data_IF_826969518025
#
_entry.id   IF_826969518025
#
_cell.length_a   1.000
_cell.length_b   1.000
_cell.length_c   1.000
_cell.angle_alpha   90.00
_cell.angle_beta   90.00
_cell.angle_gamma   90.00
#
_symmetry.space_group_name_H-M   'P 1'
#
loop_
_entity.id
_entity.type
_entity.pdbx_description
1 polymer ?
#
# COMPACT_ATOMS: atom_id res chain seq x y z
N UNK A 1 -3.29 -6.28 -38.80
CA UNK A 1 -4.65 -7.00 -38.53
C UNK A 1 -4.84 -6.65 -37.06
N UNK A 2 -6.53 -6.84 -36.66
CA UNK A 2 -7.20 -6.44 -35.56
C UNK A 2 -6.24 -7.80 -34.30
N UNK A 3 -5.73 -6.51 -33.39
CA UNK A 3 -5.23 -7.27 -31.92
C UNK A 3 -6.20 -8.16 -30.86
N UNK A 4 -7.11 -7.91 -31.39
CA UNK A 4 -8.48 -7.75 -30.18
C UNK A 4 -9.81 -8.04 -31.26
N UNK A 5 -10.75 -8.91 -30.69
CA UNK A 5 -12.52 -9.27 -31.07
C UNK A 5 -12.95 -7.79 -31.20
N UNK A 6 -12.66 -6.38 -30.15
CA UNK A 6 -13.48 -5.34 -29.90
C UNK A 6 -11.86 -4.13 -30.38
N UNK A 7 -11.75 -3.98 -31.21
CA UNK A 7 -10.61 -2.90 -31.66
C UNK A 7 -11.44 -1.89 -32.38
N UNK A 8 -10.62 -0.75 -31.62
CA UNK A 8 -10.65 0.87 -32.42
C UNK A 8 -9.43 1.28 -32.85
N UNK A 9 -9.33 2.12 -34.54
CA UNK A 9 -8.09 2.66 -34.52
C UNK A 9 -7.98 3.83 -34.17
N UNK A 10 -8.92 4.49 -33.31
CA UNK A 10 -9.15 5.77 -32.48
C UNK A 10 -10.03 5.44 -31.40
N UNK A 11 -10.32 6.67 -30.28
CA UNK A 11 -10.79 6.25 -28.96
C UNK A 11 -12.01 5.51 -28.82
N UNK A 12 -12.42 4.73 -28.34
CA UNK A 12 -13.63 3.87 -28.01
C UNK A 12 -14.16 4.31 -26.71
N UNK A 13 -15.66 4.19 -26.98
CA UNK A 13 -16.54 4.53 -25.93
C UNK A 13 -17.81 3.67 -25.88
N UNK A 14 -17.45 2.82 -24.12
CA UNK A 14 -18.92 1.46 -24.33
C UNK A 14 -19.26 2.21 -23.34
N UNK A 15 -20.96 2.21 -23.37
CA UNK A 15 -21.82 2.17 -23.02
C UNK A 15 -23.25 1.59 -22.56
N UNK A 16 -24.10 1.36 -21.81
CA UNK A 16 -25.32 0.83 -21.93
C UNK A 16 -26.01 -0.43 -20.94
N UNK A 17 -27.25 -0.62 -20.80
CA UNK A 17 -26.65 -1.40 -20.01
C UNK A 17 -27.07 -3.16 -20.14
N UNK A 18 -26.63 -3.39 -21.24
CA UNK A 18 -26.48 -5.04 -21.73
C UNK A 18 -25.31 -5.50 -21.17
N UNK A 19 -25.21 -6.37 -21.75
CA UNK A 19 -23.72 -7.51 -21.11
C UNK A 19 -22.90 -7.81 -22.54
N UNK A 20 -22.22 -7.52 -22.27
CA UNK A 20 -20.84 -7.74 -23.27
C UNK A 20 -19.93 -8.89 -22.86
N UNK A 21 -20.21 -10.21 -23.77
CA UNK A 21 -19.28 -11.22 -23.53
C UNK A 21 -18.04 -10.99 -24.54
N UNK A 22 -16.53 -11.22 -24.16
CA UNK A 22 -15.40 -10.95 -24.72
C UNK A 22 -14.40 -11.74 -24.44
N UNK A 23 -14.15 -12.76 -25.81
CA UNK A 23 -13.18 -13.64 -26.10
C UNK A 23 -12.22 -13.01 -26.69
N UNK A 24 -10.56 -12.51 -26.47
CA UNK A 24 -9.47 -12.28 -26.87
C UNK A 24 -8.52 -13.84 -27.07
N UNK A 25 -8.91 -14.75 -27.94
CA UNK A 25 -8.00 -15.67 -27.75
C UNK A 25 -6.79 -15.27 -28.39
N UNK A 26 -6.24 -14.36 -28.85
CA UNK A 26 -4.69 -14.40 -29.35
C UNK A 26 -4.10 -13.72 -28.60
N UNK A 27 -4.86 -11.92 -28.38
CA UNK A 27 -4.30 -10.74 -27.59
C UNK A 27 -5.14 -10.29 -26.93
N UNK A 28 -4.90 -8.90 -26.79
CA UNK A 28 -6.37 -8.44 -25.87
C UNK A 28 -7.40 -8.75 -26.18
N UNK A 29 -8.46 -8.28 -25.08
CA UNK A 29 -9.95 -8.45 -25.17
C UNK A 29 -10.10 -6.91 -25.76
N UNK A 30 -10.40 -6.14 -25.35
CA UNK A 30 -10.13 -4.59 -25.93
C UNK A 30 -9.76 -3.93 -26.13
N UNK A 31 -9.62 -3.08 -27.16
CA UNK A 31 -8.39 -2.13 -27.72
C UNK A 31 -8.68 -0.81 -28.40
N UNK A 32 -8.15 -0.23 -28.01
CA UNK A 32 -8.70 1.52 -28.14
C UNK A 32 -6.86 1.81 -28.83
N UNK A 33 -6.65 2.45 -30.10
CA UNK A 33 -5.29 2.99 -30.20
C UNK A 33 -5.56 4.51 -29.78
N UNK A 34 -6.59 4.76 -29.52
CA UNK A 34 -6.81 6.10 -28.68
C UNK A 34 -7.39 6.03 -27.21
N UNK A 35 -8.49 6.95 -26.77
CA UNK A 35 -9.10 7.04 -25.60
C UNK A 35 -9.61 5.92 -25.21
N UNK A 36 -9.97 5.06 -24.26
CA UNK A 36 -10.79 3.74 -24.18
C UNK A 36 -11.70 4.35 -22.65
N UNK A 37 -13.08 4.30 -23.31
CA UNK A 37 -13.92 5.04 -21.94
C UNK A 37 -15.21 4.01 -21.68
N UNK A 38 -15.71 3.58 -20.42
CA UNK A 38 -16.38 2.78 -20.03
C UNK A 38 -17.25 3.52 -19.19
N UNK A 39 -18.78 3.74 -19.57
CA UNK A 39 -19.42 4.94 -19.01
C UNK A 39 -20.28 3.78 -17.45
N UNK A 40 -20.43 2.64 -18.83
CA UNK A 40 -21.80 1.63 -17.71
C UNK A 40 -21.73 0.22 -18.57
N UNK A 41 -22.47 -0.65 -18.02
CA UNK A 41 -23.15 -1.53 -18.66
C UNK A 41 -22.26 -3.08 -18.09
N UNK A 42 -22.09 -4.58 -18.22
CA UNK A 42 -21.46 -5.71 -17.94
C UNK A 42 -20.60 -5.93 -18.83
N UNK A 43 -20.19 -6.23 -18.27
CA UNK A 43 -18.77 -7.23 -19.07
C UNK A 43 -17.97 -8.16 -18.72
N UNK A 44 -17.89 -8.89 -19.09
CA UNK A 44 -17.26 -10.66 -18.96
C UNK A 44 -16.21 -10.42 -20.25
N UNK A 45 -14.83 -10.51 -19.83
CA UNK A 45 -13.66 -10.19 -20.90
C UNK A 45 -12.56 -11.59 -20.09
N UNK A 46 -12.10 -12.39 -20.87
CA UNK A 46 -11.17 -13.41 -21.00
C UNK A 46 -10.55 -12.59 -22.28
N UNK A 47 -8.83 -12.81 -22.00
CA UNK A 47 -7.77 -12.65 -23.08
C UNK A 47 -7.08 -12.78 -22.95
N UNK A 48 -6.11 -13.53 -23.96
CA UNK A 48 -4.66 -13.83 -23.92
C UNK A 48 -3.39 -13.34 -23.49
N UNK A 49 -4.03 -11.97 -23.55
CA UNK A 49 -2.98 -10.84 -23.11
C UNK A 49 -3.83 -9.71 -22.53
N UNK A 50 -3.68 -8.43 -22.40
CA UNK A 50 -4.46 -7.44 -21.83
C UNK A 50 -5.77 -7.73 -21.86
N UNK A 51 -6.81 -7.36 -20.69
CA UNK A 51 -8.28 -7.51 -20.77
C UNK A 51 -8.20 -6.44 -21.37
N UNK A 52 -8.26 -5.34 -20.84
CA UNK A 52 -8.57 -3.87 -21.62
C UNK A 52 -7.53 -2.74 -21.88
N UNK A 53 -7.01 -2.69 -23.17
CA UNK A 53 -5.89 -1.72 -23.36
C UNK A 53 -6.81 -0.27 -24.42
N UNK A 54 -6.33 1.05 -23.45
CA UNK A 54 -6.58 2.21 -24.45
C UNK A 54 -4.66 2.64 -24.47
N UNK A 55 -4.00 2.93 -25.84
CA UNK A 55 -3.27 3.25 -25.42
C UNK A 55 -2.53 4.74 -25.24
N UNK A 56 -3.89 5.50 -25.45
CA UNK A 56 -3.79 7.12 -24.82
C UNK A 56 -4.77 6.95 -23.26
N UNK A 57 -5.83 6.63 -23.13
CA UNK A 57 -5.80 6.26 -21.83
C UNK A 57 -6.95 5.73 -21.65
N UNK A 58 -6.94 4.74 -20.48
CA UNK A 58 -8.14 3.88 -19.90
C UNK A 58 -9.01 4.71 -19.15
N UNK A 59 -10.35 5.30 -18.66
CA UNK A 59 -11.35 5.59 -17.93
C UNK A 59 -12.38 4.95 -17.50
N UNK A 60 -12.87 4.42 -16.69
CA UNK A 60 -14.04 4.08 -16.02
C UNK A 60 -14.95 4.87 -15.28
N UNK A 61 -15.77 5.47 -15.63
CA UNK A 61 -16.78 5.83 -14.63
C UNK A 61 -17.94 5.05 -13.94
N UNK A 62 -18.26 4.20 -14.51
CA UNK A 62 -18.76 2.68 -13.92
C UNK A 62 -18.99 1.35 -14.78
N UNK A 63 -19.93 0.61 -14.28
CA UNK A 63 -20.44 -0.61 -15.24
C UNK A 63 -19.92 -1.72 -14.09
N UNK A 64 -20.02 -3.22 -14.75
CA UNK A 64 -19.44 -4.40 -13.78
C UNK A 64 -18.76 -5.21 -15.07
N UNK A 65 -17.41 -5.26 -14.09
CA UNK A 65 -16.31 -5.91 -14.94
C UNK A 65 -15.84 -6.84 -14.31
N UNK A 66 -16.05 -8.12 -15.50
CA UNK A 66 -15.30 -9.05 -14.80
C UNK A 66 -14.34 -9.29 -15.67
N UNK A 67 -12.75 -9.57 -15.59
CA UNK A 67 -12.18 -9.82 -16.47
C UNK A 67 -10.78 -10.68 -16.37
N UNK A 68 -10.77 -11.74 -16.79
CA UNK A 68 -9.06 -12.62 -16.73
C UNK A 68 -8.73 -12.67 -17.69
N UNK A 69 -7.20 -11.78 -17.37
CA UNK A 69 -6.56 -11.57 -18.64
C UNK A 69 -5.01 -12.78 -18.34
N UNK A 70 -4.32 -12.83 -19.87
CA UNK A 70 -2.89 -13.06 -19.64
C UNK A 70 -1.66 -12.74 -19.47
N UNK A 71 -2.52 -11.25 -19.69
CA UNK A 71 -1.35 -9.88 -19.59
C UNK A 71 -1.82 -9.31 -18.34
N UNK A 72 -1.71 -8.03 -18.48
CA UNK A 72 -2.64 -6.64 -17.63
C UNK A 72 -4.24 -7.04 -17.52
N UNK A 73 -4.57 -7.28 -16.55
CA UNK A 73 -6.30 -6.41 -16.58
C UNK A 73 -6.73 -5.19 -17.07
N UNK A 74 -6.33 -4.55 -16.77
CA UNK A 74 -6.33 -2.98 -17.69
C UNK A 74 -5.14 -2.23 -17.95
N UNK A 75 -4.75 -1.71 -18.84
CA UNK A 75 -3.50 -1.00 -19.16
C UNK A 75 -4.04 0.23 -20.34
N UNK A 76 -2.81 1.04 -20.19
CA UNK A 76 -3.03 2.30 -20.86
C UNK A 76 -0.84 2.12 -21.00
N UNK A 77 -0.87 2.47 -21.94
CA UNK A 77 0.47 2.42 -22.44
C UNK A 77 1.41 3.79 -23.49
N UNK A 78 0.76 4.82 -23.45
CA UNK A 78 1.32 5.68 -24.13
C UNK A 78 3.10 6.36 -23.37
N UNK A 79 3.70 5.81 -24.00
CA UNK A 79 5.09 6.42 -22.86
C UNK A 79 5.72 7.60 -24.10
N UNK A 80 5.44 7.88 -25.16
CA UNK A 80 6.17 8.79 -26.08
C UNK A 80 5.18 10.51 -25.64
N UNK A 81 3.48 10.30 -25.64
CA UNK A 81 2.85 11.75 -26.11
C UNK A 81 2.67 12.25 -24.57
N UNK A 82 3.26 13.09 -24.36
CA UNK A 82 2.63 14.45 -22.92
C UNK A 82 1.72 14.31 -22.38
N UNK A 83 1.29 13.55 -20.94
CA UNK A 83 -0.27 13.66 -20.42
C UNK A 83 -0.86 12.19 -21.40
N UNK A 84 -0.35 11.62 -21.77
CA UNK A 84 -0.99 10.48 -22.16
C UNK A 84 -0.82 9.19 -21.31
N UNK A 85 -0.57 7.73 -21.63
CA UNK A 85 -0.26 6.47 -20.51
C UNK A 85 -1.35 6.63 -19.36
N UNK A 86 -2.00 7.33 -18.99
CA UNK A 86 -3.25 7.39 -18.28
C UNK A 86 -4.05 6.31 -18.08
N UNK A 87 -4.62 6.03 -16.66
CA UNK A 87 -5.88 5.28 -15.86
C UNK A 87 -6.35 5.94 -15.13
N UNK A 88 -7.38 6.04 -15.38
CA UNK A 88 -8.47 6.86 -14.02
C UNK A 88 -9.72 6.40 -14.08
N UNK A 89 -9.93 5.95 -13.09
CA UNK A 89 -11.17 4.93 -12.20
C UNK A 89 -12.11 6.07 -11.58
N UNK A 90 -13.34 6.40 -11.76
CA UNK A 90 -14.23 6.93 -10.98
C UNK A 90 -15.47 6.12 -10.45
N UNK A 91 -15.79 5.02 -11.22
CA UNK A 91 -16.85 4.27 -10.04
C UNK A 91 -16.63 2.46 -10.64
N UNK A 92 -17.58 2.18 -9.94
CA UNK A 92 -18.03 0.52 -10.81
C UNK A 92 -17.36 -0.42 -10.43
N UNK A 93 -18.15 -1.49 -10.73
CA UNK A 93 -17.44 -2.79 -9.68
C UNK A 93 -16.54 -3.59 -10.89
N UNK A 94 -15.28 -4.00 -10.45
CA UNK A 94 -14.15 -4.29 -11.45
C UNK A 94 -13.77 -5.74 -10.38
N UNK A 95 -13.97 -6.81 -11.15
CA UNK A 95 -12.83 -8.43 -10.69
C UNK A 95 -12.06 -8.88 -11.58
N UNK A 96 -10.60 -8.71 -11.19
CA UNK A 96 -9.72 -8.39 -12.19
C UNK A 96 -8.75 -10.04 -11.75
N UNK A 97 -8.42 -10.49 -12.78
CA UNK A 97 -7.43 -11.72 -12.31
C UNK A 97 -6.72 -11.60 -13.25
N UNK A 98 -5.37 -11.41 -13.36
CA UNK A 98 -4.44 -11.24 -14.12
C UNK A 98 -3.03 -11.96 -13.81
N UNK A 99 -2.50 -11.98 -15.01
CA UNK A 99 -1.13 -13.02 -14.82
C UNK A 99 0.02 -11.81 -14.62
N UNK A 100 -0.23 -10.94 -15.50
CA UNK A 100 0.80 -9.68 -14.75
C UNK A 100 0.41 -8.44 -14.04
N UNK A 101 0.19 -7.40 -14.34
CA UNK A 101 -0.43 -6.14 -13.12
C UNK A 101 -1.73 -6.63 -13.76
N UNK A 102 -2.72 -5.73 -12.53
CA UNK A 102 -4.23 -6.24 -12.42
C UNK A 102 -4.36 -4.45 -13.12
N UNK A 103 -4.16 -3.41 -12.48
CA UNK A 103 -4.14 -2.13 -13.70
C UNK A 103 -3.06 -1.47 -13.72
N UNK A 104 -2.59 -0.76 -14.98
CA UNK A 104 -1.39 -0.65 -15.15
C UNK A 104 -1.86 0.92 -15.78
N UNK A 105 -0.83 1.47 -15.63
CA UNK A 105 -0.15 2.81 -15.99
C UNK A 105 1.08 3.04 -16.39
N UNK A 106 1.61 3.81 -17.86
CA UNK A 106 2.80 4.26 -17.88
C UNK A 106 3.62 5.49 -17.64
N UNK A 107 2.20 6.40 -17.26
CA UNK A 107 2.18 8.01 -16.64
C UNK A 107 1.77 8.55 -15.50
N UNK A 108 0.38 8.14 -15.30
CA UNK A 108 -0.36 7.41 -13.63
C UNK A 108 -1.43 7.28 -13.75
N UNK A 109 -2.03 7.09 -12.90
CA UNK A 109 -3.05 6.37 -12.27
C UNK A 109 -4.46 6.88 -11.07
N UNK A 110 -5.09 7.44 -11.54
CA UNK A 110 -6.28 8.06 -10.39
C UNK A 110 -7.52 6.48 -10.09
N UNK A 111 -7.66 6.92 -8.87
CA UNK A 111 -8.71 5.89 -8.38
C UNK A 111 -9.74 7.19 -7.20
N UNK A 112 -10.80 7.70 -7.90
CA UNK A 112 -11.51 8.09 -6.99
C UNK A 112 -12.89 7.54 -6.15
N UNK A 113 -12.92 6.15 -6.99
CA UNK A 113 -13.90 5.68 -6.22
C UNK A 113 -14.64 4.56 -7.13
N UNK A 114 -14.94 3.15 -6.66
CA UNK A 114 -15.24 2.27 -7.10
C UNK A 114 -14.63 0.60 -5.91
N UNK A 115 -15.43 -0.50 -6.66
CA UNK A 115 -15.38 -1.80 -5.76
C UNK A 115 -14.71 -2.74 -6.52
N UNK A 116 -13.16 -3.35 -5.93
CA UNK A 116 -11.99 -3.29 -6.74
C UNK A 116 -12.24 -4.84 -6.09
N UNK A 117 -12.09 -5.90 -6.78
CA UNK A 117 -11.49 -7.09 -6.42
C UNK A 117 -10.46 -7.78 -7.47
N UNK A 118 -9.03 -7.67 -7.22
CA UNK A 118 -7.71 -7.94 -8.16
C UNK A 118 -6.97 -9.00 -6.89
N UNK A 119 -6.87 -9.84 -8.08
CA UNK A 119 -5.90 -10.78 -7.98
C UNK A 119 -4.97 -10.51 -9.34
N UNK A 120 -3.48 -10.98 -8.79
CA UNK A 120 -2.43 -10.57 -9.95
C UNK A 120 -0.86 -11.51 -9.76
N UNK A 121 -0.45 -11.55 -10.70
CA UNK A 121 0.89 -12.16 -10.53
C UNK A 121 2.04 -11.66 -9.92
N UNK A 122 2.14 -10.35 -10.44
CA UNK A 122 2.83 -8.90 -10.32
C UNK A 122 1.89 -7.67 -9.99
N UNK A 123 1.82 -6.65 -9.59
CA UNK A 123 1.74 -5.56 -8.78
C UNK A 123 0.05 -5.44 -9.08
N UNK A 124 -1.54 -5.41 -7.92
CA UNK A 124 -2.51 -5.22 -8.23
C UNK A 124 -2.69 -3.86 -9.04
N UNK A 125 -2.16 -2.96 -8.48
CA UNK A 125 -2.37 -1.20 -9.15
C UNK A 125 -1.06 -0.60 -9.22
N UNK A 126 -0.77 -0.16 -10.35
CA UNK A 126 0.36 0.15 -10.91
C UNK A 126 0.89 1.14 -11.57
N UNK A 127 1.29 2.19 -11.40
CA UNK A 127 1.93 2.99 -12.31
C UNK A 127 3.92 3.54 -12.88
N UNK A 128 4.36 3.70 -13.43
CA UNK A 128 5.61 3.86 -14.06
C UNK A 128 5.57 5.66 -14.02
N UNK A 129 4.64 6.02 -12.98
CA UNK A 129 4.63 7.56 -12.31
C UNK A 129 4.18 7.67 -11.28
N UNK A 130 2.76 8.65 -11.21
CA UNK A 130 2.51 8.79 -9.95
C UNK A 130 0.90 7.58 -9.62
N UNK A 131 0.60 6.83 -8.38
CA UNK A 131 -0.83 6.53 -7.77
C UNK A 131 -1.25 7.29 -7.40
N UNK A 132 -2.99 7.73 -7.50
CA UNK A 132 -3.54 8.64 -6.07
C UNK A 132 -4.78 7.69 -6.49
N UNK A 133 -4.88 7.88 -5.08
CA UNK A 133 -6.38 7.50 -4.50
C UNK A 133 -7.08 8.10 -3.42
N UNK A 134 -8.04 8.68 -4.07
CA UNK A 134 -9.55 9.32 -3.10
C UNK A 134 -9.97 8.40 -2.31
N UNK A 135 -10.75 7.23 -2.85
CA UNK A 135 -11.75 6.74 -2.29
C UNK A 135 -11.78 5.23 -3.28
N UNK A 136 -12.56 5.02 -3.14
CA UNK A 136 -13.17 3.06 -3.19
C UNK A 136 -12.77 2.10 -1.93
N UNK A 137 -13.50 1.24 -2.95
CA UNK A 137 -13.19 -0.49 -1.53
C UNK A 137 -12.31 -1.57 -2.24
N UNK A 138 -11.56 -1.95 -2.47
CA UNK A 138 -10.37 -2.87 -2.42
C UNK A 138 -9.74 -3.89 -1.76
N UNK A 139 -9.69 -5.34 -2.32
CA UNK A 139 -9.59 -6.31 -1.96
C UNK A 139 -8.47 -6.77 -2.85
N UNK A 140 -6.96 -6.74 -2.44
CA UNK A 140 -6.01 -6.82 -3.30
C UNK A 140 -5.58 -7.91 -2.82
N UNK A 141 -4.60 -9.04 -3.62
CA UNK A 141 -3.87 -10.29 -3.33
C UNK A 141 -2.75 -10.43 -4.78
N UNK A 142 -1.76 -10.37 -4.56
CA UNK A 142 -0.61 -10.08 -5.62
C UNK A 142 0.59 -10.81 -5.15
N UNK A 143 1.27 -11.12 -6.37
CA UNK A 143 2.42 -11.88 -6.49
C UNK A 143 3.54 -10.85 -5.76
N UNK A 144 3.71 -9.88 -6.42
CA UNK A 144 4.53 -8.48 -6.14
C UNK A 144 3.67 -7.52 -5.33
N UNK A 145 3.53 -6.30 -5.70
CA UNK A 145 2.79 -5.45 -5.17
C UNK A 145 1.58 -4.83 -4.86
N UNK A 146 1.09 -4.74 -3.69
CA UNK A 146 0.12 -4.19 -3.28
C UNK A 146 -0.89 -3.22 -4.72
N UNK A 147 0.55 -1.87 -4.29
CA UNK A 147 0.44 -0.52 -4.91
C UNK A 147 1.43 -0.05 -4.96
N UNK A 148 1.79 -0.06 -5.99
CA UNK A 148 2.87 0.46 -6.54
C UNK A 148 2.79 1.44 -7.74
N UNK A 149 3.56 2.49 -7.25
CA UNK A 149 4.19 3.89 -8.40
C UNK A 149 5.64 4.45 -8.49
N UNK A 150 6.48 3.94 -9.22
CA UNK A 150 7.66 4.81 -10.00
C UNK A 150 8.08 5.92 -9.28
N UNK A 151 6.77 6.90 -8.69
CA UNK A 151 6.73 8.18 -8.38
C UNK A 151 6.39 8.47 -6.73
N UNK A 152 5.42 9.45 -7.34
CA UNK A 152 4.55 9.28 -5.83
C UNK A 152 2.96 8.84 -5.13
N UNK A 153 2.96 7.99 -4.08
CA UNK A 153 1.74 7.29 -4.31
C UNK A 153 0.66 8.52 -3.08
N UNK A 154 -0.04 8.89 -3.40
CA UNK A 154 -1.09 9.00 -2.70
C UNK A 154 -2.16 8.75 -2.09
N UNK A 155 -2.76 8.90 -1.00
CA UNK A 155 -3.72 8.07 -0.37
C UNK A 155 -4.33 8.82 0.17
N UNK A 156 -5.71 9.30 -0.09
CA UNK A 156 -6.03 10.31 0.76
C UNK A 156 -7.79 9.77 1.52
N UNK A 157 -8.03 8.96 1.15
CA UNK A 157 -9.60 7.73 1.25
C UNK A 157 -9.64 6.63 0.39
N UNK A 158 -10.58 5.97 1.12
CA UNK A 158 -10.98 4.48 0.69
C UNK A 158 -10.68 3.49 2.35
N UNK A 159 -11.01 2.22 1.43
CA UNK A 159 -11.31 0.94 2.06
C UNK A 159 -10.00 0.02 1.51
N UNK A 160 -8.87 0.14 1.43
CA UNK A 160 -7.82 -0.48 1.05
C UNK A 160 -7.53 -1.86 1.63
N UNK A 161 -7.68 -3.14 1.53
CA UNK A 161 -7.76 -4.41 1.74
C UNK A 161 -6.43 -4.97 1.23
N UNK A 162 -5.20 -5.18 1.50
CA UNK A 162 -4.20 -5.78 0.18
C UNK A 162 -3.82 -7.05 1.33
N UNK A 163 -4.15 -8.19 1.08
CA UNK A 163 -4.39 -9.16 2.03
C UNK A 163 -3.16 -10.55 1.81
N UNK A 164 -2.10 -10.33 0.21
CA UNK A 164 -1.37 -10.93 -0.09
C UNK A 164 -0.22 -9.66 -1.02
N UNK A 165 1.20 -10.11 -0.59
CA UNK A 165 1.62 -9.03 -1.54
C UNK A 165 2.99 -9.85 -1.01
N UNK A 166 4.02 -9.05 -2.16
CA UNK A 166 5.57 -9.22 -1.72
C UNK A 166 5.76 -7.72 -0.82
N UNK A 167 5.29 -6.86 -0.98
CA UNK A 167 5.12 -5.39 -0.44
C UNK A 167 3.87 -5.32 -0.51
N UNK A 168 3.17 -4.05 0.85
CA UNK A 168 2.56 -3.89 0.88
C UNK A 168 1.65 -2.58 -0.51
N UNK A 169 2.88 -1.07 -0.23
CA UNK A 169 2.93 0.02 -1.16
C UNK A 169 3.88 0.85 -1.39
N UNK A 170 4.40 0.92 -2.22
CA UNK A 170 5.90 0.71 -2.70
C UNK A 170 5.82 2.21 -3.74
N UNK A 171 6.63 3.12 -3.69
CA UNK A 171 6.87 4.42 -4.43
C UNK A 171 8.21 4.69 -3.85
N UNK A 172 8.53 6.05 -4.68
CA UNK A 172 9.55 7.05 -4.43
C UNK A 172 8.89 7.65 -3.31
N UNK A 173 8.10 8.08 -3.26
CA UNK A 173 7.21 8.66 -1.71
C UNK A 173 5.94 8.43 -1.67
N UNK A 174 5.62 7.96 -0.56
CA UNK A 174 4.08 7.37 -0.13
C UNK A 174 3.59 8.64 1.18
N UNK A 175 2.51 9.06 0.76
CA UNK A 175 1.56 10.01 1.41
C UNK A 175 0.14 9.68 1.88
N UNK A 176 -0.09 9.24 2.90
CA UNK A 176 -1.14 8.59 3.80
C UNK A 176 -2.01 9.64 4.37
N UNK A 177 -3.40 10.22 4.08
CA UNK A 177 -4.00 11.14 4.60
C UNK A 177 -5.55 11.01 4.41
N UNK A 178 -6.65 12.13 5.06
CA UNK A 178 -7.56 12.06 4.74
C UNK A 178 -8.28 10.86 5.56
N UNK A 179 -9.19 10.43 5.07
CA UNK A 179 -10.32 9.06 5.91
C UNK A 179 -9.95 7.76 5.36
N UNK A 180 -8.57 7.85 4.55
CA UNK A 180 -7.72 6.25 4.15
C UNK A 180 -7.88 5.24 5.56
N UNK A 181 -8.63 3.88 4.97
CA UNK A 181 -8.25 2.74 6.00
C UNK A 181 -7.69 1.80 5.24
N UNK A 182 -6.42 1.30 6.11
CA UNK A 182 -5.54 0.78 5.26
C UNK A 182 -4.96 -0.46 6.16
N UNK A 183 -5.65 -1.64 6.00
CA UNK A 183 -5.09 -2.96 5.95
C UNK A 183 -3.98 -3.87 4.96
N UNK A 184 -2.49 -3.96 5.46
CA UNK A 184 -1.67 -5.15 5.11
C UNK A 184 -1.09 -5.78 5.28
N UNK A 185 -0.93 -7.05 4.82
CA UNK A 185 -0.42 -8.28 4.93
C UNK A 185 0.34 -8.22 3.55
N UNK A 186 1.82 -8.29 3.82
CA UNK A 186 3.05 -8.33 3.24
C UNK A 186 4.32 -9.57 3.74
N UNK A 187 5.19 -10.10 2.45
CA UNK A 187 6.05 -11.19 3.07
C UNK A 187 7.22 -10.71 3.04
N UNK A 188 7.41 -8.92 3.09
CA UNK A 188 8.55 -8.46 2.62
C UNK A 188 7.74 -7.17 3.26
N UNK A 189 8.42 -5.91 2.77
CA UNK A 189 7.89 -4.67 3.20
C UNK A 189 6.32 -4.38 3.70
N UNK A 190 5.98 -3.43 4.78
CA UNK A 190 4.69 -2.91 4.46
C UNK A 190 4.36 -2.00 3.51
N UNK A 191 5.15 -0.99 4.18
CA UNK A 191 4.94 0.30 2.96
C UNK A 191 6.85 0.59 3.04
N UNK A 192 7.28 0.95 1.79
CA UNK A 192 8.64 1.36 1.36
C UNK A 192 8.62 2.44 0.64
N UNK A 193 9.33 2.93 0.71
CA UNK A 193 9.78 4.40 0.11
C UNK A 193 11.32 4.15 -0.67
N UNK A 194 11.34 2.79 -1.76
CA UNK A 194 12.56 2.59 -2.48
C UNK A 194 13.40 3.51 -3.66
N UNK A 195 12.89 4.39 -4.42
CA UNK A 195 13.19 5.17 -4.94
C UNK A 195 12.74 4.39 -6.43
N UNK A 196 11.17 4.07 -6.36
CA UNK A 196 11.00 4.40 -7.90
C UNK A 196 11.24 3.39 -8.87
N UNK A 197 12.05 2.43 -8.76
CA UNK A 197 12.07 1.53 -9.41
C UNK A 197 11.91 0.38 -9.23
N UNK A 198 10.85 -0.37 -9.61
CA UNK A 198 10.37 -1.75 -9.42
C UNK A 198 11.45 -2.65 -9.58
N UNK A 199 12.25 -2.85 -8.21
CA UNK A 199 13.41 -3.86 -8.39
C UNK A 199 13.23 -5.33 -7.32
N UNK A 200 12.32 -5.28 -7.22
CA UNK A 200 11.78 -6.61 -6.42
C UNK A 200 11.83 -8.09 -6.84
N UNK A 201 12.08 -8.73 -6.24
CA UNK A 201 13.17 -9.67 -7.06
C UNK A 201 14.68 -10.16 -7.44
N UNK A 202 15.28 -8.68 -8.03
CA UNK A 202 16.68 -8.32 -8.53
C UNK A 202 17.45 -8.16 -7.66
N UNK A 203 17.60 -8.58 -6.70
CA UNK A 203 18.44 -8.56 -4.98
C UNK A 203 19.83 -7.76 -5.60
N UNK A 204 19.54 -6.46 -5.01
CA UNK A 204 20.54 -5.62 -4.55
C UNK A 204 20.85 -4.71 -5.53
N UNK A 205 21.25 -3.35 -5.17
CA UNK A 205 21.81 -2.06 -5.83
C UNK A 205 23.17 -2.66 -5.83
N UNK A 206 23.83 -2.68 -6.73
CA UNK A 206 25.33 -2.76 -6.80
C UNK A 206 25.68 -1.22 -7.05
N UNK A 207 26.24 -0.93 -6.08
CA UNK A 207 27.56 0.34 -5.69
C UNK A 207 27.12 1.64 -5.27
N UNK A 208 26.07 1.79 -4.33
CA UNK A 208 25.81 2.78 -3.03
C UNK A 208 25.97 1.93 -1.61
N UNK A 209 26.21 3.46 -0.81
CA UNK A 209 25.81 3.24 0.72
C UNK A 209 24.44 2.49 0.93
N UNK A 210 24.31 1.34 1.41
CA UNK A 210 23.04 0.80 1.83
C UNK A 210 21.89 1.89 2.87
N UNK A 211 22.85 2.67 3.64
CA UNK A 211 22.48 3.57 4.76
C UNK A 211 22.68 4.95 4.32
N UNK A 212 22.59 5.37 2.95
CA UNK A 212 22.59 6.67 2.00
C UNK A 212 21.15 6.76 2.39
N UNK A 213 20.63 7.87 2.78
CA UNK A 213 19.39 8.41 2.92
C UNK A 213 19.42 9.10 0.87
N UNK A 214 18.08 8.53 0.44
CA UNK A 214 17.97 9.18 -0.77
C UNK A 214 16.92 9.98 -1.17
N UNK A 215 17.51 10.69 -2.26
CA UNK A 215 16.68 12.01 -2.50
C UNK A 215 15.38 11.65 -3.15
N UNK A 216 14.52 12.34 -1.95
CA UNK A 216 13.37 12.46 -2.63
C UNK A 216 12.10 11.11 -1.83
N UNK A 217 12.76 10.02 -1.08
CA UNK A 217 12.24 9.00 -0.50
C UNK A 217 11.87 10.04 0.73
N UNK A 218 9.89 9.34 0.58
CA UNK A 218 9.68 10.29 2.24
C UNK A 218 8.26 9.18 2.34
N UNK A 219 8.32 8.53 3.41
CA UNK A 219 6.50 8.18 4.24
C UNK A 219 6.14 9.17 4.78
N UNK A 220 5.24 9.14 4.86
CA UNK A 220 4.39 10.59 5.35
C UNK A 220 2.88 10.21 5.76
N UNK A 221 2.73 10.11 6.96
CA UNK A 221 1.02 9.41 7.61
C UNK A 221 0.25 10.68 8.17
N UNK A 222 -0.51 11.43 7.33
CA UNK A 222 -0.83 12.71 7.98
C UNK A 222 -2.08 12.46 8.90
N UNK A 223 -2.89 11.23 8.56
CA UNK A 223 -4.63 11.24 8.99
C UNK A 223 -5.07 9.99 8.47
N UNK A 224 -6.27 9.39 9.10
CA UNK A 224 -6.27 8.00 8.75
C UNK A 224 -5.93 6.85 9.68
N UNK A 225 -6.39 5.85 8.82
CA UNK A 225 -5.65 4.44 9.93
C UNK A 225 -4.98 3.58 8.84
N UNK A 226 -3.88 3.04 9.38
CA UNK A 226 -2.73 1.92 8.35
C UNK A 226 -2.31 0.97 9.41
N UNK A 227 -2.93 -0.32 9.03
CA UNK A 227 -2.05 -1.59 10.24
C UNK A 227 -1.98 -2.34 8.81
N UNK A 228 -0.46 -2.91 9.86
CA UNK A 228 0.09 -3.62 8.94
C UNK A 228 1.10 -4.57 9.55
N UNK A 229 1.20 -5.78 8.71
CA UNK A 229 1.79 -7.18 8.96
C UNK A 229 2.53 -7.24 8.13
N UNK A 230 3.72 -7.38 8.32
CA UNK A 230 4.62 -7.36 7.03
C UNK A 230 5.86 -8.48 8.16
N UNK A 231 6.31 -9.62 6.69
CA UNK A 231 7.37 -10.46 6.90
C UNK A 231 8.70 -9.60 6.99
N UNK A 232 9.26 -8.14 6.67
CA UNK A 232 10.30 -7.34 6.30
C UNK A 232 9.55 -6.70 7.68
N UNK A 233 10.49 -5.52 6.98
CA UNK A 233 10.21 -3.97 8.32
C UNK A 233 8.53 -3.82 7.84
N UNK A 234 7.96 -3.14 8.98
CA UNK A 234 6.78 -2.56 9.06
C UNK A 234 6.60 -1.48 8.31
N UNK A 235 7.66 -0.22 8.02
CA UNK A 235 7.54 0.48 7.62
C UNK A 235 8.95 0.97 6.93
N UNK A 236 9.75 0.43 5.80
CA UNK A 236 10.69 1.59 5.16
C UNK A 236 11.00 2.33 4.19
N UNK A 237 11.70 3.74 4.96
CA UNK A 237 12.22 4.61 4.07
C UNK A 237 13.33 4.30 3.75
N UNK A 238 14.05 4.44 2.60
CA UNK A 238 15.24 5.24 2.06
C UNK A 238 15.45 6.30 1.97
N UNK A 239 14.60 7.54 2.89
CA UNK A 239 14.58 8.60 3.44
C UNK A 239 14.33 8.89 4.15
N UNK A 240 12.97 10.07 4.44
CA UNK A 240 12.43 10.28 5.68
C UNK A 240 11.26 9.63 5.86
N UNK A 241 10.99 10.02 7.51
CA UNK A 241 9.31 9.29 7.90
C UNK A 241 8.97 10.71 8.59
N UNK A 242 7.58 10.65 8.41
CA UNK A 242 6.92 11.35 9.60
C UNK A 242 5.51 10.87 9.39
N UNK A 243 5.14 10.58 10.40
CA UNK A 243 3.78 10.51 11.86
C UNK A 243 3.49 11.37 11.89
N UNK A 244 2.69 12.66 11.41
CA UNK A 244 2.13 13.67 11.94
C UNK A 244 0.37 13.30 12.20
N UNK A 245 0.00 12.58 12.38
CA UNK A 245 -1.36 12.52 13.00
C UNK A 245 -1.91 10.77 11.90
N UNK A 246 -3.24 10.52 13.15
CA UNK A 246 -3.75 9.25 12.18
C UNK A 246 -3.77 8.34 13.12
N UNK A 247 -3.35 7.09 13.18
CA UNK A 247 -2.93 5.95 13.38
C UNK A 247 -2.32 4.46 13.03
N UNK A 248 -1.19 4.24 13.57
CA UNK A 248 -0.34 3.13 12.91
C UNK A 248 -0.20 2.13 13.65
N UNK A 249 -0.56 0.91 13.33
CA UNK A 249 -0.18 -0.57 14.15
C UNK A 249 0.74 -1.10 12.78
N UNK A 250 1.78 -1.41 13.26
CA UNK A 250 2.91 -2.20 13.06
C UNK A 250 3.01 -3.70 13.61
N UNK A 251 3.21 -4.73 13.16
CA UNK A 251 3.52 -5.76 13.30
C UNK A 251 4.45 -6.30 12.10
N UNK A 252 5.75 -6.45 13.05
CA UNK A 252 6.93 -7.03 11.97
C UNK A 252 7.79 -8.54 12.25
N UNK A 253 7.43 -9.21 11.73
CA UNK A 253 8.31 -11.01 11.82
C UNK A 253 9.09 -11.30 11.52
N UNK A 254 10.09 -9.97 10.67
CA UNK A 254 11.48 -10.52 9.86
C UNK A 254 12.41 -11.06 10.76
N UNK A 255 13.01 -11.89 10.60
CA UNK A 255 14.72 -11.78 11.15
C UNK A 255 15.68 -11.13 10.71
N UNK A 256 15.82 -9.85 11.52
CA UNK A 256 16.83 -8.65 11.02
C UNK A 256 16.00 -7.45 10.85
N UNK A 257 14.57 -7.30 10.31
CA UNK A 257 13.62 -6.26 10.20
C UNK A 257 13.08 -5.93 11.76
N UNK A 258 12.89 -4.68 10.98
CA UNK A 258 12.18 -4.05 12.30
C UNK A 258 10.57 -3.21 12.35
N UNK A 259 10.04 -2.71 13.16
CA UNK A 259 9.12 -2.06 12.95
C UNK A 259 8.55 -0.95 12.17
N UNK A 260 10.11 -0.35 12.12
CA UNK A 260 10.40 0.87 11.44
C UNK A 260 11.46 1.22 11.08
N UNK A 261 11.84 1.26 9.64
CA UNK A 261 13.33 1.72 9.51
C UNK A 261 13.74 2.99 8.49
N UNK A 262 14.02 3.91 8.48
CA UNK A 262 14.41 5.34 7.59
C UNK A 262 15.88 5.49 8.03
N UNK A 263 16.34 5.53 6.58
CA UNK A 263 17.90 6.04 6.45
C UNK A 263 18.28 7.92 6.73
N UNK A 264 16.85 8.58 6.66
CA UNK A 264 17.26 10.23 6.66
C UNK A 264 15.80 10.62 8.06
N UNK A 265 15.44 11.87 8.18
CA UNK A 265 14.68 12.20 9.35
C UNK A 265 13.53 11.09 9.90
N UNK A 266 13.69 10.78 10.81
CA UNK A 266 12.65 10.10 11.24
C UNK A 266 11.46 11.43 12.30
N UNK A 267 9.97 11.17 12.18
CA UNK A 267 9.94 12.20 12.87
C UNK A 267 7.90 11.47 13.43
N UNK A 268 7.88 12.11 14.55
CA UNK A 268 6.28 11.34 15.15
C UNK A 268 5.90 12.64 15.71
N UNK A 269 5.27 13.59 15.42
CA UNK A 269 4.40 14.66 16.11
C UNK A 269 3.36 15.01 16.35
N UNK A 270 2.08 13.56 16.15
CA UNK A 270 1.32 13.60 16.37
C UNK A 270 0.66 12.04 15.91
N UNK A 271 -0.67 11.89 16.42
CA UNK A 271 -0.78 10.84 15.90
C UNK A 271 -0.70 9.85 17.15
N UNK A 272 -1.39 8.12 16.38
CA UNK A 272 -1.01 7.26 17.61
C UNK A 272 -0.08 6.22 16.76
N UNK A 273 0.80 5.82 17.56
CA UNK A 273 1.88 4.51 16.50
C UNK A 273 1.79 3.30 17.48
N UNK A 274 1.96 2.57 17.04
CA UNK A 274 1.53 1.10 17.79
C UNK A 274 2.14 0.27 17.19
N UNK A 275 3.62 -0.40 17.78
CA UNK A 275 4.40 -1.55 16.99
C UNK A 275 5.09 -2.64 17.70
N UNK A 276 4.96 -3.77 16.90
CA UNK A 276 5.11 -4.94 17.87
C UNK A 276 6.02 -5.88 17.07
N UNK A 277 7.30 -6.09 17.35
CA UNK A 277 8.07 -6.65 16.10
C UNK A 277 8.99 -7.05 16.88
N UNK A 278 10.43 -7.70 16.43
CA UNK A 278 11.70 -7.97 16.88
C UNK A 278 12.39 -6.97 17.23
N UNK A 279 13.63 -7.60 18.36
CA UNK A 279 14.37 -5.85 18.53
C UNK A 279 15.73 -6.17 18.17
N UNK A 280 15.53 -6.81 16.59
CA UNK A 280 17.24 -7.11 15.74
C UNK A 280 17.16 -5.38 15.17
N UNK A 281 17.13 -4.98 14.49
CA UNK A 281 17.30 -3.56 13.87
C UNK A 281 16.13 -2.33 14.13
N UNK A 282 15.79 -2.70 15.15
CA UNK A 282 14.71 -1.82 15.83
C UNK A 282 15.73 0.07 16.34
N UNK A 283 14.28 0.70 15.28
CA UNK A 283 14.80 2.30 15.87
C UNK A 283 13.34 2.89 15.59
N UNK A 284 13.58 3.90 16.34
CA UNK A 284 12.54 4.98 16.42
C UNK A 284 12.35 6.37 16.34
N UNK A 285 11.98 7.49 16.06
CA UNK A 285 11.89 8.71 16.18
C UNK A 285 12.18 9.20 17.42
N UNK A 286 13.25 10.03 18.47
CA UNK A 286 12.91 10.36 19.61
C UNK A 286 13.63 11.91 19.77
N UNK A 287 13.65 12.36 20.90
CA UNK A 287 14.42 13.57 21.26
C UNK A 287 13.83 14.66 21.03
N UNK A 288 13.89 16.30 21.02
CA UNK A 288 13.66 17.24 20.91
C UNK A 288 12.83 17.45 19.81
N UNK A 289 10.97 17.31 19.91
CA UNK A 289 10.22 17.90 19.02
C UNK A 289 9.63 16.56 18.39
N UNK A 290 9.83 15.48 19.15
CA UNK A 290 9.03 13.92 19.00
C UNK A 290 7.94 14.17 19.77
N UNK A 291 6.99 13.41 19.84
CA UNK A 291 6.05 13.32 21.01
C UNK A 291 6.83 11.80 21.49
N UNK A 292 6.04 12.12 22.69
CA UNK A 292 6.65 11.07 24.05
C UNK A 292 6.17 9.73 23.73
N UNK A 293 7.16 8.38 23.46
CA UNK A 293 7.27 6.96 23.49
C UNK A 293 7.44 6.28 24.70
N UNK A 294 6.53 5.29 24.93
CA UNK A 294 7.04 3.87 25.07
C UNK A 294 7.95 2.50 24.40
N UNK A 295 8.96 2.47 25.26
CA UNK A 295 9.60 1.33 24.43
C UNK A 295 9.93 0.46 25.34
N UNK A 296 8.90 -0.83 24.93
CA UNK A 296 9.59 -2.29 26.09
C UNK A 296 10.08 -3.29 25.23
N UNK A 297 11.43 -3.78 25.74
CA UNK A 297 12.28 -4.80 25.42
C UNK A 297 11.47 -6.01 25.71
N UNK A 298 11.59 -7.51 25.95
CA UNK A 298 11.35 -8.01 26.51
C UNK A 298 12.21 -9.10 26.56
N UNK A 299 12.75 -9.85 27.98
CA UNK A 299 13.93 -10.84 27.47
C UNK A 299 13.24 -12.30 26.86
N UNK A 300 11.81 -12.40 26.86
CA UNK A 300 11.59 -13.62 26.23
C UNK A 300 10.79 -12.93 24.99
N UNK A 301 9.89 -13.63 23.71
CA UNK A 301 9.23 -13.09 22.73
C UNK A 301 7.71 -13.26 24.00
N UNK A 302 7.13 -12.18 23.29
CA UNK A 302 5.58 -12.39 24.07
C UNK A 302 4.99 -13.26 22.80
N UNK A 303 4.38 -14.36 23.14
CA UNK A 303 3.57 -15.03 22.01
C UNK A 303 2.34 -14.31 21.31
N UNK A 304 2.13 -14.90 20.20
CA UNK A 304 1.46 -14.07 19.44
C UNK A 304 -0.43 -14.36 19.72
N UNK A 305 -1.04 -12.89 19.81
CA UNK A 305 -2.45 -12.78 20.37
C UNK A 305 -2.14 -12.61 21.59
N UNK A 306 -0.66 -12.39 22.26
CA UNK A 306 -0.86 -11.85 23.83
C UNK A 306 -1.59 -10.08 23.70
N UNK A 307 -2.77 -9.84 24.57
CA UNK A 307 -3.14 -8.73 24.27
C UNK A 307 -1.71 -7.54 25.32
N UNK A 308 -1.81 -6.92 24.41
CA UNK A 308 -0.96 -5.41 25.09
C UNK A 308 -1.52 -4.73 25.37
N UNK A 309 -1.44 -3.92 27.05
CA UNK A 309 -2.09 -2.69 27.76
C UNK A 309 -1.38 -1.81 28.14
N UNK A 310 -1.58 -0.52 28.11
CA UNK A 310 -0.95 0.37 28.59
C UNK A 310 -2.21 1.39 29.83
N UNK A 311 -1.57 1.72 30.79
CA UNK A 311 -2.52 1.94 31.68
C UNK A 311 -1.86 3.56 32.49
N UNK A 312 -2.31 4.65 32.77
CA UNK A 312 -1.94 5.44 33.55
C UNK A 312 -1.74 5.08 35.03
N UNK A 313 -1.04 6.26 35.83
CA UNK A 313 -0.74 6.22 36.95
C UNK A 313 -1.95 5.56 38.05
N UNK A 314 -3.27 6.56 37.81
CA UNK A 314 -4.20 5.98 38.32
C UNK A 314 -5.02 4.94 37.89
N UNK A 315 -4.47 4.02 36.65
CA UNK A 315 -5.06 2.74 36.68
C UNK A 315 -6.18 2.47 35.67
N UNK A 316 -6.29 4.15 34.76
CA UNK A 316 -6.97 3.84 33.45
C UNK A 316 -6.06 3.35 32.37
N UNK A 317 -7.00 2.34 31.16
CA UNK A 317 -6.22 2.16 30.29
C UNK A 317 -6.30 3.19 29.31
N UNK A 318 -5.35 3.56 29.22
CA UNK A 318 -4.99 4.66 27.79
C UNK A 318 -4.90 3.49 26.19
N UNK A 319 -4.49 2.75 26.24
CA UNK A 319 -4.26 2.20 24.96
C UNK A 319 -4.70 0.49 25.41
N UNK A 320 -5.24 -0.44 24.15
CA UNK A 320 -5.43 -1.99 24.26
C UNK A 320 -4.99 -2.47 23.03
N UNK A 321 -4.51 -3.17 22.73
CA UNK A 321 -3.97 -4.25 21.10
C UNK A 321 -3.59 -5.69 21.60
N UNK A 322 -4.28 -6.17 20.47
CA UNK A 322 -3.98 -7.92 20.71
C UNK A 322 -3.07 -8.08 19.18
N UNK A 323 -1.46 -8.06 18.96
CA UNK A 323 -0.39 -7.94 17.93
C UNK A 323 -0.99 -10.14 17.21
N UNK A 324 -0.87 -9.79 15.94
CA UNK A 324 -1.47 -11.09 15.70
C UNK A 324 -0.32 -12.53 15.56
N UNK A 325 0.91 -11.51 15.70
CA UNK A 325 2.49 -12.14 15.67
C UNK A 325 2.30 -12.11 17.01
N UNK A 326 4.23 -13.07 17.21
CA UNK A 326 5.30 -13.00 18.00
C UNK A 326 5.90 -11.71 18.60
N UNK A 327 6.46 -11.11 19.44
CA UNK A 327 7.04 -10.08 19.64
C UNK A 327 7.47 -10.24 20.10
N UNK A 328 9.18 -9.12 20.73
CA UNK A 328 10.29 -8.83 21.43
C UNK A 328 10.35 -7.93 21.88
N UNK A 329 9.66 -6.77 21.55
CA UNK A 329 9.99 -5.35 21.46
C UNK A 329 8.41 -5.12 21.31
N UNK A 330 8.09 -4.01 21.67
CA UNK A 330 6.90 -2.59 21.60
C UNK A 330 6.82 -1.29 21.41
N UNK A 331 6.81 -1.09 20.73
CA UNK A 331 6.69 1.12 20.82
C UNK A 331 5.21 1.50 20.49
N UNK A 332 5.13 2.46 21.42
CA UNK A 332 3.60 3.16 21.68
C UNK A 332 3.88 4.67 21.60
N UNK A 333 3.47 5.25 20.71
CA UNK A 333 3.46 6.88 20.77
C UNK A 333 1.95 7.22 20.75
N UNK A 334 1.34 8.28 21.55
CA UNK A 334 0.52 8.95 21.69
C UNK A 334 0.65 10.07 22.36
N UNK A 335 -0.44 10.56 21.82
CA UNK A 335 -0.31 12.65 22.46
C UNK A 335 -1.21 12.59 23.74
N UNK A 336 -1.58 11.09 24.10
CA UNK A 336 -2.00 11.08 25.43
C UNK A 336 -0.86 10.76 26.51
N UNK A 337 0.57 10.04 25.82
CA UNK A 337 1.82 10.41 26.54
C UNK A 337 1.91 11.75 26.93
N UNK A 338 2.88 11.90 28.52
CA UNK A 338 3.08 12.68 29.39
C UNK A 338 4.90 12.58 29.26
N UNK A 339 5.83 13.48 28.18
CA UNK A 339 7.09 13.09 28.64
C UNK A 339 7.63 13.04 30.33
N UNK A 340 8.48 11.79 30.85
CA UNK A 340 8.78 11.67 31.71
C UNK A 340 8.23 11.03 32.66
N UNK A 341 6.46 10.68 32.59
CA UNK A 341 5.75 10.10 33.17
C UNK A 341 6.29 8.48 33.33
N UNK A 342 5.27 7.85 34.26
CA UNK A 342 5.39 6.57 34.45
C UNK A 342 4.10 5.70 33.72
N UNK A 343 4.12 4.99 33.03
CA UNK A 343 3.02 3.58 32.72
C UNK A 343 3.41 2.50 33.07
N UNK A 344 2.43 2.07 33.48
CA UNK A 344 2.48 0.42 33.54
C UNK A 344 1.96 0.01 32.00
N UNK A 345 2.67 -1.00 31.76
CA UNK A 345 2.39 -1.66 30.52
C UNK A 345 2.54 -3.12 30.67
N UNK A 346 1.50 -3.93 30.66
CA UNK A 346 0.92 -5.36 30.34
C UNK A 346 1.32 -6.11 28.80
N UNK A 347 1.92 -6.99 29.13
CA UNK A 347 1.84 -7.60 27.51
C UNK A 347 2.08 -9.41 27.94
N UNK A 348 0.63 -10.08 28.10
CA UNK A 348 0.29 -11.43 28.20
C UNK A 348 0.30 -11.32 29.88
N UNK A 349 1.24 -12.14 30.69
CA UNK A 349 1.48 -12.70 31.68
C UNK A 349 2.75 -11.36 32.50
N UNK A 350 4.03 -10.81 30.93
CA UNK A 350 4.61 -9.64 31.88
C UNK A 350 4.20 -8.00 31.98
N UNK A 351 4.63 -7.59 33.08
CA UNK A 351 4.03 -6.26 33.36
C UNK A 351 5.37 -5.74 33.77
N UNK A 352 5.74 -4.49 33.26
CA UNK A 352 6.68 -3.52 33.44
C UNK A 352 6.35 -2.17 33.96
N UNK A 353 6.80 -1.01 34.55
CA UNK A 353 6.65 -0.01 35.00
C UNK A 353 7.93 1.06 33.23
N UNK A 354 7.13 1.53 32.70
CA UNK A 354 7.63 2.21 31.70
C UNK A 354 7.56 3.81 31.10
N UNK A 355 8.71 4.66 31.22
CA UNK A 355 8.87 5.71 31.65
C UNK A 355 8.32 6.21 30.03
N UNK A 356 7.95 7.43 29.49
CA UNK A 356 7.53 7.87 28.44
C UNK A 356 8.79 8.86 27.98
N UNK A 357 9.64 8.92 26.73
CA UNK A 357 10.39 9.66 26.52
C UNK A 357 10.60 10.63 25.43
#
# INVERSE_FOLDING_TARGET
DPDAPIFCENSLILEGGGTLEVNGSYQEGIRAKGDLSILSGTYRIEAANDGIKGKDSVTIQGGDLSIQAGGDGIQADNDSDEGKGTVSVSGGSLQISAAEKGIKAVTSLLIEDGIFSIQSEDDAVHSNGDVTVTGGSFTLSTGDDGIHGDGQVTITGGTIGITESYEGIEGLSVDISGDADISIVSTDDGINAAGGTDASGTGGRFGGDPFAAEEGAVIRISSGTVAIQAGGDGVDSNGDFYLEGGILYVESNGRGDGILDYNGTGSITGGTFAGAGTAGMFQYPSGEGNQPALVQYFDSPQAAGSLITVAGADGETLFSWTPAGEYSVFLFSSPDLTNGDTYQLTAGETTADVQAQ
#
